data_IF_466019013898
#
_entry.id   IF_466019013898
#
_cell.length_a   1.000
_cell.length_b   1.000
_cell.length_c   1.000
_cell.angle_alpha   90.00
_cell.angle_beta   90.00
_cell.angle_gamma   90.00
#
_symmetry.space_group_name_H-M   'P 1'
#
loop_
_entity.id
_entity.type
_entity.pdbx_description
1 polymer ?
#
# COMPACT_ATOMS: atom_id res chain seq x y z
N UNK A 1 11.74 -30.43 -25.57
CA UNK A 1 10.67 -30.28 -25.94
C UNK A 1 9.44 -31.08 -25.63
N UNK A 2 8.74 -30.84 -25.20
CA UNK A 2 7.17 -31.99 -25.18
C UNK A 2 5.79 -31.57 -26.05
N UNK A 3 5.02 -32.49 -26.76
CA UNK A 3 3.84 -32.03 -27.57
C UNK A 3 2.86 -31.83 -26.61
N UNK A 4 2.48 -30.72 -26.72
CA UNK A 4 1.11 -30.17 -25.78
C UNK A 4 -0.15 -30.15 -26.73
N UNK A 5 -1.50 -30.08 -26.41
CA UNK A 5 -2.59 -29.64 -27.06
C UNK A 5 -3.70 -29.76 -26.50
N UNK A 6 -4.29 -28.36 -27.28
CA UNK A 6 -5.51 -27.41 -26.66
C UNK A 6 -6.52 -28.18 -27.56
N UNK A 7 -7.65 -27.45 -27.71
CA UNK A 7 -8.84 -27.66 -28.94
C UNK A 7 -8.58 -26.40 -30.44
N UNK A 8 -7.50 -26.05 -30.36
CA UNK A 8 -6.53 -24.94 -31.07
C UNK A 8 -5.44 -25.73 -32.47
N UNK A 9 -5.47 -27.09 -31.23
CA UNK A 9 -4.25 -27.85 -31.81
C UNK A 9 -2.71 -27.88 -30.90
N UNK A 10 -1.88 -28.38 -31.89
CA UNK A 10 -0.70 -28.98 -30.80
C UNK A 10 0.09 -27.51 -30.78
N UNK A 11 1.18 -27.40 -29.75
CA UNK A 11 2.31 -26.64 -29.81
C UNK A 11 3.41 -27.31 -28.89
N UNK A 12 4.73 -26.49 -29.18
CA UNK A 12 5.47 -27.29 -28.12
C UNK A 12 5.68 -26.80 -27.14
N UNK A 13 6.34 -27.17 -25.93
CA UNK A 13 6.26 -26.57 -24.52
C UNK A 13 7.60 -27.28 -24.18
N UNK A 14 8.26 -26.45 -23.37
CA UNK A 14 9.78 -26.99 -22.28
C UNK A 14 9.49 -27.98 -21.93
N UNK A 15 10.55 -28.68 -21.78
CA UNK A 15 10.01 -30.31 -20.94
C UNK A 15 10.57 -30.06 -19.86
N UNK A 16 11.25 -29.00 -19.57
CA UNK A 16 11.63 -28.44 -17.99
C UNK A 16 10.49 -27.06 -16.75
N UNK A 17 8.91 -27.69 -17.76
CA UNK A 17 8.26 -26.22 -17.10
C UNK A 17 6.84 -27.29 -17.44
N UNK A 18 6.01 -27.02 -16.17
CA UNK A 18 4.61 -27.63 -15.92
C UNK A 18 3.30 -26.35 -16.95
N UNK A 19 3.94 -25.22 -17.58
CA UNK A 19 2.59 -25.11 -17.79
C UNK A 19 2.42 -25.66 -18.94
N UNK A 20 1.47 -25.77 -19.62
CA UNK A 20 0.95 -26.48 -21.00
C UNK A 20 0.49 -25.30 -22.22
N UNK A 21 -0.68 -26.12 -23.03
CA UNK A 21 -0.60 -25.36 -24.37
C UNK A 21 -1.48 -23.94 -24.37
N UNK A 22 -1.84 -24.20 -23.53
CA UNK A 22 -2.79 -22.68 -23.63
C UNK A 22 -1.71 -21.30 -23.03
N UNK A 23 -0.96 -21.69 -21.69
CA UNK A 23 -0.18 -21.26 -21.28
C UNK A 23 1.25 -20.79 -22.65
N UNK A 24 1.36 -21.30 -23.67
CA UNK A 24 2.67 -21.30 -24.45
C UNK A 24 2.35 -20.74 -25.56
N UNK A 25 0.83 -20.80 -25.61
CA UNK A 25 0.33 -19.87 -26.93
C UNK A 25 -0.05 -18.46 -26.46
N UNK A 26 -0.73 -18.11 -25.04
CA UNK A 26 -0.61 -16.86 -24.47
C UNK A 26 0.69 -16.53 -24.40
N UNK A 27 1.60 -17.09 -24.36
CA UNK A 27 3.01 -16.35 -24.13
C UNK A 27 3.48 -15.96 -25.95
N UNK A 28 2.99 -16.74 -26.73
CA UNK A 28 3.15 -16.10 -28.09
C UNK A 28 2.60 -14.76 -28.10
N UNK A 29 1.07 -15.06 -28.43
CA UNK A 29 0.14 -14.05 -28.60
C UNK A 29 0.00 -12.12 -27.53
N UNK A 30 0.91 -12.54 -26.27
CA UNK A 30 0.59 -11.19 -25.47
C UNK A 30 1.88 -11.23 -24.99
N UNK A 31 2.67 -10.80 -26.22
CA UNK A 31 4.47 -10.52 -26.40
C UNK A 31 4.36 -8.63 -25.94
N UNK A 32 3.99 -8.37 -24.98
CA UNK A 32 3.92 -7.34 -24.41
C UNK A 32 4.38 -6.72 -23.00
N UNK A 33 5.04 -5.90 -23.21
CA UNK A 33 6.16 -4.83 -22.23
C UNK A 33 6.76 -6.40 -21.45
N UNK A 34 7.59 -5.92 -20.09
CA UNK A 34 8.05 -7.42 -19.10
C UNK A 34 7.58 -7.55 -18.16
N UNK A 35 6.12 -6.58 -17.48
CA UNK A 35 5.29 -7.17 -16.49
C UNK A 35 4.44 -8.48 -16.38
N UNK A 36 5.26 -9.42 -15.75
CA UNK A 36 5.20 -10.46 -14.99
C UNK A 36 3.56 -10.50 -14.40
N UNK A 37 2.84 -11.33 -14.38
CA UNK A 37 1.84 -11.89 -13.16
C UNK A 37 2.37 -11.65 -11.89
N UNK A 38 2.03 -11.08 -10.73
CA UNK A 38 2.64 -10.73 -9.68
C UNK A 38 2.32 -12.35 -9.13
N UNK A 39 3.33 -12.73 -8.02
CA UNK A 39 3.36 -13.65 -7.62
C UNK A 39 2.61 -13.73 -6.21
N UNK A 40 2.28 -12.77 -5.39
CA UNK A 40 1.12 -12.67 -5.13
C UNK A 40 -0.60 -13.66 -5.67
N UNK A 41 -0.83 -12.82 -6.90
CA UNK A 41 -1.46 -13.69 -7.56
C UNK A 41 -1.25 -15.00 -7.94
N UNK A 42 -0.27 -15.75 -8.27
CA UNK A 42 0.49 -16.99 -8.57
C UNK A 42 -0.19 -18.07 -7.17
N UNK A 43 0.41 -16.81 -5.82
CA UNK A 43 0.25 -17.84 -4.65
C UNK A 43 -1.64 -17.99 -4.16
N UNK A 44 -2.20 -16.46 -4.77
CA UNK A 44 -3.73 -16.69 -3.99
C UNK A 44 -3.96 -17.79 -5.55
N UNK A 45 -4.15 -18.49 -6.51
CA UNK A 45 -4.65 -19.23 -7.25
C UNK A 45 -4.56 -20.26 -6.32
N UNK A 46 -2.95 -20.80 -6.02
CA UNK A 46 -2.80 -21.85 -5.36
C UNK A 46 -3.76 -22.13 -4.23
N UNK A 47 -4.43 -21.22 -3.10
CA UNK A 47 -4.78 -21.13 -2.15
C UNK A 47 -6.16 -21.39 -2.83
N UNK A 48 -6.60 -20.41 -3.71
CA UNK A 48 -7.91 -20.94 -4.46
C UNK A 48 -7.93 -22.16 -4.78
N UNK A 49 -7.42 -22.79 -5.72
CA UNK A 49 -7.15 -24.28 -6.29
C UNK A 49 -7.55 -25.26 -5.15
N UNK A 50 -6.44 -25.50 -4.08
CA UNK A 50 -6.34 -25.95 -3.25
C UNK A 50 -7.81 -26.42 -2.09
N UNK A 51 -8.31 -25.10 -1.95
CA UNK A 51 -9.41 -24.89 -1.49
C UNK A 51 -10.80 -25.84 -2.33
N UNK A 52 -10.79 -25.25 -3.72
CA UNK A 52 -11.85 -25.50 -4.01
C UNK A 52 -11.44 -27.33 -4.51
N UNK A 53 -10.41 -28.14 -4.54
CA UNK A 53 -10.35 -29.54 -4.84
C UNK A 53 -10.83 -30.09 -3.21
N UNK A 54 -10.23 -29.42 -1.90
CA UNK A 54 -10.80 -30.01 -0.61
C UNK A 54 -12.22 -29.85 -1.06
N UNK A 55 -12.95 -28.81 -1.18
CA UNK A 55 -14.58 -28.56 -1.06
C UNK A 55 -14.73 -29.62 -2.57
N UNK A 56 -14.82 -29.70 -3.58
CA UNK A 56 -15.25 -30.69 -4.37
C UNK A 56 -14.97 -32.08 -3.80
N UNK A 57 -13.83 -32.62 -3.33
CA UNK A 57 -13.91 -33.81 -2.37
C UNK A 57 -15.12 -34.36 -1.70
N UNK A 58 -15.16 -33.87 -0.62
CA UNK A 58 -15.96 -33.01 0.37
C UNK A 58 -17.43 -33.00 -0.09
N UNK A 59 -17.59 -32.66 -1.08
CA UNK A 59 -19.23 -32.30 -2.07
C UNK A 59 -19.32 -33.80 -2.71
N UNK A 60 -18.22 -34.83 -2.67
CA UNK A 60 -18.22 -36.35 -3.84
C UNK A 60 -18.38 -35.81 -5.24
N UNK A 61 -17.95 -34.63 -5.26
CA UNK A 61 -17.48 -33.58 -7.09
C UNK A 61 -16.82 -33.80 -7.62
N UNK A 62 -15.56 -34.49 -6.66
CA UNK A 62 -13.91 -34.78 -7.44
C UNK A 62 -13.44 -36.09 -6.38
N UNK A 63 -13.12 -37.49 -7.09
CA UNK A 63 -12.24 -38.27 -6.98
C UNK A 63 -11.46 -38.32 -5.60
N UNK A 64 -11.23 -38.58 -4.37
CA UNK A 64 -10.45 -38.36 -3.48
C UNK A 64 -9.04 -38.20 -4.01
N UNK A 65 -8.76 -39.22 -4.48
CA UNK A 65 -7.31 -40.08 -4.82
C UNK A 65 -6.80 -38.71 -5.96
N UNK A 66 -7.50 -38.03 -6.64
CA UNK A 66 -7.45 -36.96 -7.42
C UNK A 66 -7.11 -35.83 -7.20
N UNK A 67 -8.13 -35.59 -6.16
CA UNK A 67 -8.12 -34.38 -5.08
C UNK A 67 -6.72 -34.42 -4.19
N UNK A 68 -6.37 -35.27 -3.93
CA UNK A 68 -5.07 -35.12 -3.02
C UNK A 68 -4.27 -34.82 -3.69
N UNK A 69 -3.70 -34.88 -5.19
CA UNK A 69 -2.67 -35.36 -5.55
C UNK A 69 -2.79 -33.22 -6.31
N UNK A 70 -4.34 -32.55 -6.43
CA UNK A 70 -4.54 -31.62 -6.81
C UNK A 70 -3.90 -30.44 -5.70
N UNK A 71 -4.31 -31.32 -4.31
CA UNK A 71 -4.26 -30.56 -3.25
C UNK A 71 -2.81 -30.21 -2.89
N UNK A 72 -1.84 -31.54 -3.28
CA UNK A 72 -0.32 -31.34 -3.04
C UNK A 72 0.54 -30.23 -4.18
N UNK A 73 0.15 -30.89 -5.29
CA UNK A 73 0.75 -29.62 -5.94
C UNK A 73 -0.08 -28.30 -6.23
N UNK A 74 -0.83 -27.98 -5.58
CA UNK A 74 -1.91 -26.35 -5.12
C UNK A 74 -0.40 -25.87 -4.02
N UNK A 75 -0.35 -26.66 -2.61
CA UNK A 75 0.58 -26.54 -2.01
C UNK A 75 1.97 -25.90 -2.64
N UNK A 76 2.55 -26.78 -3.32
CA UNK A 76 3.79 -26.46 -3.94
C UNK A 76 3.77 -24.82 -4.50
N UNK A 77 2.58 -24.47 -5.06
CA UNK A 77 2.24 -23.34 -5.94
C UNK A 77 2.39 -22.12 -4.42
N UNK A 78 1.80 -22.44 -3.22
CA UNK A 78 1.43 -21.55 -2.10
C UNK A 78 2.32 -21.74 -1.75
N UNK A 79 3.34 -22.32 -1.28
CA UNK A 79 4.75 -22.42 -1.15
C UNK A 79 5.80 -21.47 -2.01
N UNK A 80 5.57 -21.55 -3.01
CA UNK A 80 6.40 -20.22 -4.19
C UNK A 80 7.26 -21.43 -4.74
N UNK A 81 7.58 -22.64 -4.60
CA UNK A 81 8.31 -24.02 -5.59
C UNK A 81 7.94 -23.52 -6.94
N UNK A 82 6.73 -23.06 -7.68
CA UNK A 82 7.05 -23.47 -8.47
C UNK A 82 6.82 -22.16 -9.74
N UNK A 83 6.62 -20.73 -8.75
CA UNK A 83 6.69 -19.45 -9.17
C UNK A 83 7.23 -19.35 -10.64
N UNK A 84 8.09 -20.53 -11.08
CA UNK A 84 9.41 -19.83 -12.57
C UNK A 84 8.21 -20.40 -13.59
N UNK A 85 7.14 -21.28 -12.96
CA UNK A 85 6.00 -22.26 -13.91
C UNK A 85 5.13 -21.04 -15.06
N UNK A 86 5.18 -19.56 -14.22
CA UNK A 86 4.04 -19.07 -14.47
C UNK A 86 4.10 -17.41 -14.80
N UNK A 87 4.64 -17.41 -16.36
CA UNK A 87 5.50 -16.87 -17.05
C UNK A 87 4.72 -15.56 -17.74
N UNK A 88 3.50 -15.87 -17.60
CA UNK A 88 2.36 -14.85 -18.24
C UNK A 88 2.64 -13.54 -17.45
N UNK A 89 2.47 -12.14 -18.67
CA UNK A 89 2.81 -11.03 -18.85
C UNK A 89 1.26 -10.65 -18.49
N UNK A 90 1.17 -9.24 -17.83
CA UNK A 90 -0.21 -8.36 -16.87
C UNK A 90 -1.07 -8.50 -18.59
N UNK A 91 -0.28 -8.37 -19.71
CA UNK A 91 -0.98 -7.56 -20.45
C UNK A 91 -1.42 -8.71 -21.64
N UNK A 92 -2.11 -9.26 -20.94
CA UNK A 92 -3.14 -10.59 -21.40
C UNK A 92 -4.56 -10.71 -21.65
N UNK A 93 -5.25 -11.21 -21.80
CA UNK A 93 -6.70 -11.44 -21.41
C UNK A 93 -7.23 -10.44 -20.50
N UNK A 94 -8.16 -9.76 -21.07
CA UNK A 94 -8.76 -9.01 -19.66
C UNK A 94 -9.57 -9.36 -18.41
N UNK A 95 -9.97 -10.62 -18.51
CA UNK A 95 -10.84 -11.43 -17.87
C UNK A 95 -9.69 -12.21 -16.89
N UNK A 96 -8.59 -12.39 -17.06
CA UNK A 96 -7.26 -13.42 -16.28
C UNK A 96 -7.20 -14.60 -16.68
N UNK A 97 -8.45 -15.01 -17.57
CA UNK A 97 -8.59 -16.36 -18.25
C UNK A 97 -6.85 -17.32 -18.40
N UNK A 98 -5.63 -16.58 -19.02
CA UNK A 98 -4.77 -17.39 -19.37
C UNK A 98 -4.12 -17.65 -18.26
N UNK A 99 -3.76 -16.72 -17.09
CA UNK A 99 -3.45 -16.75 -15.55
C UNK A 99 -4.05 -18.46 -15.33
N UNK A 100 -5.59 -18.03 -14.95
CA UNK A 100 -6.32 -19.25 -14.33
C UNK A 100 -5.89 -20.87 -15.04
N UNK A 101 -5.54 -20.25 -16.60
CA UNK A 101 -5.68 -21.92 -17.36
C UNK A 101 -3.73 -22.11 -16.94
N UNK A 102 -3.01 -21.04 -16.83
CA UNK A 102 -1.49 -21.70 -16.20
C UNK A 102 -1.54 -22.21 -15.31
N UNK A 103 -2.14 -21.66 -14.06
CA UNK A 103 -2.55 -22.14 -12.86
C UNK A 103 -2.84 -23.56 -12.89
N UNK A 104 -4.11 -24.02 -13.69
CA UNK A 104 -4.56 -24.98 -13.57
C UNK A 104 -3.68 -26.22 -14.35
N UNK A 105 -2.97 -25.47 -15.54
CA UNK A 105 -1.94 -26.07 -16.02
C UNK A 105 -0.53 -26.83 -15.19
N UNK A 106 -0.07 -25.82 -14.75
CA UNK A 106 1.17 -26.16 -13.89
C UNK A 106 0.33 -27.21 -12.56
N UNK A 107 -0.64 -26.82 -11.96
CA UNK A 107 -1.42 -27.95 -10.77
C UNK A 107 -1.53 -29.40 -11.36
N UNK A 108 -2.01 -29.31 -12.63
CA UNK A 108 -2.24 -30.54 -13.20
C UNK A 108 -1.19 -31.68 -13.61
N UNK A 109 -0.53 -30.74 -14.48
CA UNK A 109 1.05 -31.76 -14.49
C UNK A 109 2.07 -31.51 -13.87
N UNK A 110 2.13 -31.19 -12.14
CA UNK A 110 3.21 -31.65 -11.20
C UNK A 110 1.84 -32.65 -10.36
N UNK A 111 0.48 -33.16 -10.49
CA UNK A 111 -0.03 -33.53 -9.93
C UNK A 111 0.22 -35.00 -10.89
N UNK A 112 0.10 -34.45 -12.06
CA UNK A 112 0.17 -35.85 -12.88
C UNK A 112 1.74 -36.71 -12.31
N UNK A 113 2.94 -35.53 -12.48
CA UNK A 113 4.29 -36.19 -12.33
C UNK A 113 4.57 -36.71 -10.60
N UNK A 114 3.69 -36.21 -9.59
CA UNK A 114 3.84 -36.85 -8.68
C UNK A 114 2.82 -38.27 -8.23
N UNK A 115 1.85 -38.49 -8.96
CA UNK A 115 1.33 -39.77 -9.43
C UNK A 115 2.21 -40.67 -10.55
N UNK A 116 3.14 -40.41 -11.28
CA UNK A 116 4.24 -41.06 -11.48
C UNK A 116 4.00 -41.24 -13.45
N UNK A 117 2.67 -40.15 -13.74
CA UNK A 117 2.24 -40.38 -14.91
C UNK A 117 3.33 -39.42 -16.21
N UNK A 118 2.82 -38.99 -17.01
CA UNK A 118 3.47 -38.49 -18.48
C UNK A 118 2.85 -36.90 -18.45
N UNK A 119 3.80 -36.10 -17.90
CA UNK A 119 3.40 -34.46 -18.10
C UNK A 119 2.53 -34.45 -19.32
N UNK A 120 1.52 -33.60 -19.54
CA UNK A 120 0.75 -33.24 -20.68
C UNK A 120 0.12 -34.44 -21.21
N UNK A 121 -0.52 -35.20 -20.30
CA UNK A 121 -1.06 -36.70 -20.73
C UNK A 121 -2.51 -35.94 -20.49
N UNK A 122 -2.87 -34.76 -19.71
CA UNK A 122 -3.56 -35.00 -18.55
C UNK A 122 -4.43 -36.10 -17.79
N UNK A 123 -4.03 -36.83 -17.63
CA UNK A 123 -4.04 -38.41 -16.77
C UNK A 123 -3.10 -38.53 -15.60
N UNK A 124 -3.29 -38.97 -14.40
CA UNK A 124 -5.31 -38.76 -14.34
C UNK A 124 -5.75 -37.50 -13.74
N UNK A 125 -4.73 -36.45 -13.67
CA UNK A 125 -5.43 -35.05 -13.79
C UNK A 125 -5.59 -34.01 -14.96
N UNK A 126 -7.09 -33.48 -14.85
CA UNK A 126 -7.47 -32.88 -15.86
C UNK A 126 -7.13 -31.25 -15.27
N UNK A 127 -6.79 -30.23 -16.14
CA UNK A 127 -6.33 -28.84 -16.18
C UNK A 127 -8.17 -28.84 -16.10
N UNK A 128 -9.16 -28.90 -16.91
CA UNK A 128 -10.47 -28.46 -16.64
C UNK A 128 -11.16 -29.11 -15.71
N UNK A 129 -11.79 -30.44 -15.83
CA UNK A 129 -12.43 -31.41 -14.91
C UNK A 129 -12.16 -31.53 -14.11
N UNK A 130 -10.58 -31.52 -13.36
CA UNK A 130 -10.61 -31.59 -12.13
C UNK A 130 -9.80 -30.43 -11.53
N UNK A 131 -9.37 -29.62 -11.93
CA UNK A 131 -8.41 -28.50 -11.69
C UNK A 131 -9.27 -27.13 -11.45
N UNK A 132 -10.32 -27.08 -12.66
CA UNK A 132 -11.24 -25.99 -12.56
C UNK A 132 -12.66 -26.84 -12.27
N UNK A 133 -12.64 -27.80 -12.00
CA UNK A 133 -14.05 -27.98 -11.51
C UNK A 133 -14.97 -27.00 -10.75
N UNK A 134 -15.88 -26.85 -11.39
CA UNK A 134 -17.39 -26.05 -10.52
C UNK A 134 -16.83 -24.65 -10.92
N UNK A 135 -15.86 -23.81 -11.67
CA UNK A 135 -15.00 -23.10 -11.67
C UNK A 135 -15.03 -22.39 -13.19
N UNK A 136 -15.20 -20.78 -12.62
CA UNK A 136 -14.73 -20.29 -14.20
C UNK A 136 -13.12 -19.25 -14.24
N UNK A 137 -12.83 -19.05 -15.26
CA UNK A 137 -12.14 -17.85 -15.00
C UNK A 137 -12.54 -16.58 -14.32
N UNK A 138 -13.72 -16.27 -14.46
CA UNK A 138 -14.47 -15.34 -14.74
C UNK A 138 -14.73 -14.53 -12.74
N UNK A 139 -14.86 -16.33 -12.19
CA UNK A 139 -14.90 -15.79 -10.92
C UNK A 139 -13.41 -16.21 -10.27
N UNK A 140 -13.08 -17.18 -10.66
CA UNK A 140 -11.61 -17.23 -9.97
C UNK A 140 -10.51 -16.36 -9.88
N UNK A 141 -10.15 -15.39 -11.22
CA UNK A 141 -9.63 -14.30 -11.07
C UNK A 141 -9.68 -12.91 -10.22
N UNK A 142 -10.87 -12.76 -10.25
CA UNK A 142 -11.40 -11.61 -9.01
C UNK A 142 -11.30 -11.99 -7.52
N UNK A 143 -11.25 -13.79 -7.23
CA UNK A 143 -11.04 -14.16 -5.93
C UNK A 143 -9.38 -13.92 -5.89
N UNK A 144 -9.01 -14.50 -6.60
CA UNK A 144 -7.58 -14.38 -6.80
C UNK A 144 -6.83 -13.01 -6.35
N UNK A 145 -7.62 -11.97 -6.95
CA UNK A 145 -7.17 -10.51 -7.35
C UNK A 145 -7.71 -10.04 -5.28
N UNK A 146 -8.07 -10.76 -4.82
CA UNK A 146 -8.85 -10.36 -3.57
C UNK A 146 -8.57 -11.10 -2.14
N UNK A 147 -7.87 -12.27 -2.53
CA UNK A 147 -6.81 -12.83 -1.87
C UNK A 147 -5.74 -12.28 -1.46
N UNK A 148 -4.79 -11.88 -2.94
CA UNK A 148 -3.69 -11.48 -2.84
C UNK A 148 -3.59 -10.53 -2.56
N UNK A 149 -4.53 -9.44 -2.60
CA UNK A 149 -5.14 -7.61 -1.90
C UNK A 149 -5.52 -8.56 -0.19
N UNK A 150 -5.63 -8.92 0.13
CA UNK A 150 -6.09 -9.26 1.84
C UNK A 150 -4.65 -9.58 2.48
N UNK A 151 -4.19 -11.12 1.76
CA UNK A 151 -2.93 -10.71 2.10
C UNK A 151 -1.82 -10.17 2.34
N UNK A 152 -1.79 -9.51 1.42
CA UNK A 152 -0.59 -8.41 0.97
C UNK A 152 -1.08 -7.00 1.99
N UNK A 153 -2.40 -6.90 2.45
CA UNK A 153 -2.61 -5.41 3.28
C UNK A 153 -1.92 -6.28 5.22
N UNK A 154 -2.28 -7.29 4.75
CA UNK A 154 -2.63 -7.77 5.98
C UNK A 154 -1.19 -8.07 6.95
N UNK A 155 -0.61 -9.02 5.70
CA UNK A 155 0.90 -9.25 6.45
C UNK A 155 1.87 -8.36 5.90
N UNK A 156 1.72 -7.85 5.34
CA UNK A 156 2.87 -6.68 4.88
C UNK A 156 2.61 -5.11 5.45
N UNK A 157 1.49 -4.46 4.44
CA UNK A 157 1.09 -2.57 4.61
C UNK A 157 1.18 -2.43 5.94
N UNK A 158 -0.15 -2.99 6.28
CA UNK A 158 -0.79 -2.83 7.92
C UNK A 158 0.84 -2.75 8.89
N UNK A 159 1.25 -4.30 9.01
CA UNK A 159 2.47 -3.80 9.47
C UNK A 159 3.38 -2.55 9.42
N UNK A 160 3.98 -2.55 8.48
CA UNK A 160 4.55 -1.04 8.08
C UNK A 160 4.48 0.09 8.21
N UNK A 161 2.80 0.22 8.31
CA UNK A 161 2.42 1.73 8.62
C UNK A 161 2.36 1.57 9.63
N UNK A 162 2.14 1.01 10.97
CA UNK A 162 2.25 0.84 12.15
C UNK A 162 3.30 0.53 13.05
N UNK A 163 4.23 -0.01 12.29
CA UNK A 163 5.60 0.91 12.65
C UNK A 163 5.98 1.48 12.43
N UNK A 164 6.00 2.52 11.17
CA UNK A 164 5.98 4.03 11.42
C UNK A 164 6.02 4.86 12.10
N UNK A 165 4.12 4.58 11.73
CA UNK A 165 3.60 5.73 13.13
C UNK A 165 4.06 5.95 14.34
N UNK A 166 4.69 4.05 14.83
CA UNK A 166 4.64 4.00 16.13
C UNK A 166 6.43 4.82 16.53
N UNK A 167 6.85 4.78 15.63
CA UNK A 167 8.62 5.51 15.72
C UNK A 167 8.20 7.25 15.44
N UNK A 168 7.67 7.27 14.52
CA UNK A 168 7.17 8.96 14.64
C UNK A 168 6.07 8.96 16.30
N UNK A 169 5.29 8.29 16.75
CA UNK A 169 4.73 8.46 18.18
C UNK A 169 6.21 8.44 19.02
N UNK A 170 6.96 8.07 19.50
CA UNK A 170 8.42 7.62 19.95
C UNK A 170 8.88 8.92 19.68
N UNK A 171 9.11 9.47 18.61
CA UNK A 171 9.65 11.14 18.15
C UNK A 171 9.24 12.17 18.94
N UNK A 172 7.60 12.34 18.46
CA UNK A 172 6.51 13.08 19.15
C UNK A 172 6.14 13.18 20.67
N UNK A 173 6.46 11.95 21.45
CA UNK A 173 7.22 11.83 22.90
C UNK A 173 8.05 12.23 23.31
N UNK A 174 8.83 11.72 22.65
CA UNK A 174 10.60 12.78 23.02
C UNK A 174 10.30 13.82 22.64
N UNK A 175 9.85 14.97 21.71
CA UNK A 175 10.03 16.25 21.56
C UNK A 175 9.04 16.93 22.05
N UNK A 176 8.06 16.84 23.01
CA UNK A 176 7.26 17.00 23.87
C UNK A 176 7.19 18.72 24.12
N UNK A 177 8.46 18.85 25.04
CA UNK A 177 8.77 20.03 25.65
C UNK A 177 9.81 20.76 24.84
N UNK A 178 9.82 20.49 23.32
CA UNK A 178 11.03 21.27 22.69
C UNK A 178 9.81 22.13 21.96
N UNK A 179 9.61 23.62 22.62
CA UNK A 179 9.37 24.60 21.75
C UNK A 179 9.61 25.18 20.51
N UNK A 180 9.17 25.12 19.87
CA UNK A 180 9.45 25.75 18.27
C UNK A 180 8.35 26.73 17.68
N UNK A 181 9.07 27.61 16.60
CA UNK A 181 8.38 28.49 15.81
C UNK A 181 7.19 27.40 14.71
N UNK A 182 6.22 27.93 14.52
CA UNK A 182 4.51 27.61 13.83
C UNK A 182 4.88 28.01 12.76
N UNK A 183 4.85 27.52 11.25
CA UNK A 183 4.71 27.90 10.08
C UNK A 183 3.29 27.83 9.42
N UNK A 184 2.49 28.77 9.06
CA UNK A 184 1.54 29.00 8.06
C UNK A 184 1.35 29.95 6.99
N UNK A 185 1.35 28.93 5.52
CA UNK A 185 1.61 30.11 4.75
C UNK A 185 3.42 29.98 4.54
N UNK A 186 4.23 29.28 5.25
CA UNK A 186 5.71 29.15 5.36
C UNK A 186 6.05 30.79 5.97
N UNK A 187 5.25 31.09 6.41
CA UNK A 187 5.19 32.44 7.22
C UNK A 187 5.64 31.61 8.96
N UNK A 188 6.23 32.59 9.79
CA UNK A 188 6.37 32.77 11.07
C UNK A 188 4.97 32.65 11.75
N UNK A 189 4.67 31.98 12.41
CA UNK A 189 3.02 31.89 13.38
C UNK A 189 4.06 31.86 14.57
N UNK A 190 2.29 31.30 15.30
CA UNK A 190 2.41 31.23 16.65
C UNK A 190 3.64 29.93 17.54
N UNK A 191 4.16 29.66 18.87
CA UNK A 191 4.59 28.83 18.88
C UNK A 191 3.84 27.58 19.06
N UNK A 192 4.43 26.20 18.84
CA UNK A 192 3.99 24.95 19.28
C UNK A 192 4.94 23.95 19.63
N UNK A 193 4.65 22.72 20.04
CA UNK A 193 6.16 21.85 20.55
C UNK A 193 6.14 21.43 19.39
N UNK A 194 7.43 20.75 19.01
CA UNK A 194 7.86 19.75 18.11
C UNK A 194 7.31 18.44 18.23
N UNK A 195 6.58 18.10 19.13
CA UNK A 195 6.13 17.32 19.79
C UNK A 195 4.40 17.26 18.86
N UNK A 196 4.10 18.60 19.26
CA UNK A 196 2.70 18.21 18.78
C UNK A 196 2.51 18.85 16.77
N UNK A 197 3.60 18.96 16.66
CA UNK A 197 3.96 19.18 15.07
C UNK A 197 4.36 17.50 14.80
N UNK A 198 4.83 17.01 15.41
CA UNK A 198 4.86 15.13 15.19
C UNK A 198 3.71 14.31 15.42
N UNK A 199 2.87 14.89 16.68
CA UNK A 199 1.93 14.09 17.04
C UNK A 199 0.48 14.22 15.38
N UNK A 200 0.52 15.52 14.96
CA UNK A 200 -0.15 15.18 13.70
C UNK A 200 -0.02 14.42 12.73
N UNK A 201 1.63 14.19 12.22
CA UNK A 201 1.74 13.06 11.55
C UNK A 201 1.18 12.08 11.92
N UNK A 202 1.48 11.42 12.98
CA UNK A 202 0.94 10.60 13.90
C UNK A 202 -0.58 10.09 13.79
N UNK A 203 -1.17 10.95 13.57
CA UNK A 203 -2.51 10.84 13.72
C UNK A 203 -3.02 10.95 12.36
N UNK A 204 -2.41 11.48 11.21
CA UNK A 204 -2.65 11.35 10.08
C UNK A 204 -2.12 9.76 10.15
N UNK A 205 -1.87 9.25 10.13
CA UNK A 205 -1.23 7.73 9.63
C UNK A 205 -2.65 6.90 10.70
N UNK A 206 -2.67 7.24 11.85
CA UNK A 206 -3.73 6.18 13.07
C UNK A 206 -4.99 6.38 11.80
N UNK A 207 -5.62 7.27 11.18
CA UNK A 207 -6.87 7.48 10.22
C UNK A 207 -6.60 6.85 9.42
N UNK A 208 -5.61 6.80 8.65
CA UNK A 208 -5.35 6.05 7.06
C UNK A 208 -5.17 4.48 7.34
N UNK A 209 -4.51 4.07 9.21
CA UNK A 209 -4.71 2.69 9.33
C UNK A 209 -6.23 2.24 9.46
N UNK A 210 -6.89 3.20 9.60
CA UNK A 210 -8.47 2.62 9.83
C UNK A 210 -9.42 2.97 8.39
N UNK A 211 -8.99 3.49 7.57
CA UNK A 211 -9.02 3.58 6.48
C UNK A 211 -8.58 1.70 5.56
N UNK A 212 -7.67 1.95 5.79
CA UNK A 212 -7.14 0.50 5.36
C UNK A 212 -7.85 -0.60 6.12
N UNK A 213 -8.10 -0.65 7.00
CA UNK A 213 -8.77 -1.60 7.94
C UNK A 213 -10.26 -1.88 7.48
N UNK A 214 -10.76 -0.52 7.06
CA UNK A 214 -12.14 -0.84 6.30
C UNK A 214 -11.87 -1.21 5.13
N UNK A 215 -10.95 -0.76 4.05
CA UNK A 215 -10.52 -1.72 2.74
C UNK A 215 -11.28 -2.48 2.74
N UNK A 216 -10.64 -3.39 3.89
CA UNK A 216 -9.67 -4.76 4.03
C UNK A 216 -11.62 -5.49 4.00
N UNK A 217 -12.61 -4.92 4.75
CA UNK A 217 -13.48 -5.78 4.71
C UNK A 217 -14.66 -5.82 3.57
N UNK A 218 -13.87 -5.38 2.54
CA UNK A 218 -14.67 -5.73 1.56
C UNK A 218 -13.90 -6.66 0.16
N UNK A 219 -12.59 -6.65 1.15
CA UNK A 219 -11.68 -7.76 -0.07
C UNK A 219 -11.62 -8.94 0.81
N UNK A 220 -12.63 -8.96 1.86
CA UNK A 220 -12.89 -10.43 1.88
C UNK A 220 -14.00 -10.70 1.32
N UNK A 221 -15.14 -10.40 0.50
CA UNK A 221 -15.91 -11.00 -0.10
C UNK A 221 -15.61 -11.42 -1.15
N UNK A 222 -15.89 -12.77 -1.39
CA UNK A 222 -14.95 -13.50 -2.49
C UNK A 222 -16.16 -14.01 -3.90
N UNK A 223 -15.80 -13.93 -5.36
CA UNK A 223 -16.60 -14.07 -6.24
C UNK A 223 -16.44 -15.37 -6.66
N UNK A 224 -16.13 -16.19 -6.54
CA UNK A 224 -16.30 -18.01 -6.35
C UNK A 224 -17.55 -18.45 -6.43
N UNK A 225 -17.72 -19.39 -7.45
CA UNK A 225 -19.63 -19.99 -7.17
C UNK A 225 -20.21 -19.13 -8.08
N UNK A 226 -19.56 -17.82 -8.51
CA UNK A 226 -20.17 -17.56 -9.47
C UNK A 226 -20.00 -17.42 -11.07
N UNK A 227 -19.52 -18.48 -11.02
CA UNK A 227 -19.33 -18.98 -12.06
C UNK A 227 -18.81 -18.15 -13.81
N UNK A 228 -20.26 -18.31 -14.75
CA UNK A 228 -19.64 -17.46 -15.79
C UNK A 228 -19.99 -15.78 -16.03
N UNK A 229 -21.00 -16.09 -15.37
CA UNK A 229 -22.07 -14.54 -15.22
C UNK A 229 -22.51 -14.82 -13.92
N UNK A 230 -22.52 -14.80 -13.46
CA UNK A 230 -22.94 -15.13 -11.44
C UNK A 230 -23.92 -15.93 -11.23
N UNK A 231 -24.29 -16.86 -12.11
CA UNK A 231 -25.44 -17.47 -11.65
C UNK A 231 -25.34 -18.87 -10.98
N UNK A 232 -24.01 -18.96 -10.60
CA UNK A 232 -23.69 -20.65 -10.03
C UNK A 232 -23.84 -21.49 -11.10
N UNK A 233 -24.01 -22.02 -12.57
CA UNK A 233 -23.97 -22.53 -13.58
C UNK A 233 -23.21 -23.57 -13.29
N UNK A 234 -23.31 -24.67 -13.27
CA UNK A 234 -22.22 -25.63 -12.86
C UNK A 234 -21.42 -26.11 -11.86
N UNK A 235 -21.58 -25.28 -10.83
CA UNK A 235 -21.22 -25.53 -9.91
C UNK A 235 -22.40 -26.08 -8.58
N UNK A 236 -21.72 -27.23 -7.74
CA UNK A 236 -22.94 -27.50 -6.59
C UNK A 236 -23.30 -26.36 -5.65
N UNK A 237 -24.45 -26.14 -5.10
CA UNK A 237 -25.16 -25.26 -4.64
C UNK A 237 -24.66 -24.72 -3.48
N UNK A 238 -23.71 -25.85 -2.62
CA UNK A 238 -23.02 -25.53 -1.47
C UNK A 238 -21.53 -24.83 -1.49
N UNK A 239 -20.93 -24.95 -2.91
CA UNK A 239 -19.63 -24.79 -2.93
C UNK A 239 -18.52 -23.51 -2.76
N UNK A 240 -20.17 -22.42 -2.88
CA UNK A 240 -19.51 -20.99 -2.92
C UNK A 240 -19.22 -20.55 -1.04
N UNK A 241 -19.88 -21.37 -0.17
CA UNK A 241 -19.51 -20.86 0.78
C UNK A 241 -18.92 -22.03 1.38
N UNK A 242 -18.63 -23.47 1.28
CA UNK A 242 -17.66 -24.48 1.68
C UNK A 242 -15.96 -23.74 1.01
N UNK A 243 -15.82 -23.51 -0.05
CA UNK A 243 -14.74 -23.06 -0.92
C UNK A 243 -14.42 -21.54 0.14
N UNK A 244 -15.04 -20.68 0.47
CA UNK A 244 -15.02 -19.35 1.22
C UNK A 244 -14.36 -19.96 2.54
N UNK A 245 -15.08 -20.65 3.15
CA UNK A 245 -14.53 -20.95 4.48
C UNK A 245 -13.30 -21.83 4.49
N UNK A 246 -12.90 -22.66 3.57
CA UNK A 246 -11.77 -22.88 3.31
C UNK A 246 -10.46 -22.39 3.15
N UNK A 247 -10.91 -21.25 2.15
CA UNK A 247 -9.79 -19.82 1.50
C UNK A 247 -9.90 -19.43 3.38
N UNK A 248 -10.71 -19.32 3.74
CA UNK A 248 -10.40 -18.71 5.27
C UNK A 248 -9.47 -19.48 6.06
N UNK A 249 -9.62 -20.74 6.35
CA UNK A 249 -9.03 -21.73 7.24
C UNK A 249 -7.64 -21.58 6.94
N UNK A 250 -7.29 -21.50 5.15
CA UNK A 250 -5.84 -21.94 5.01
C UNK A 250 -5.24 -20.33 4.86
N UNK A 251 -5.68 -19.24 4.79
CA UNK A 251 -5.11 -17.80 5.27
C UNK A 251 -4.81 -17.14 6.46
N UNK A 252 -6.30 -18.27 7.44
CA UNK A 252 -6.01 -17.45 8.64
C UNK A 252 -7.24 -16.18 8.83
N UNK A 253 -7.47 -15.87 7.65
CA UNK A 253 -8.16 -14.26 7.48
C UNK A 253 -9.89 -14.54 7.14
N UNK A 254 -10.48 -13.62 7.56
CA UNK A 254 -12.52 -13.84 7.11
C UNK A 254 -12.77 -13.53 6.27
N UNK A 255 -12.29 -14.56 4.95
CA UNK A 255 -12.52 -14.66 4.06
C UNK A 255 -14.34 -15.41 3.98
N UNK A 256 -15.12 -14.59 2.76
CA UNK A 256 -16.93 -14.87 2.88
C UNK A 256 -17.14 -15.19 1.38
N UNK A 257 -18.44 -15.53 1.11
CA UNK A 257 -19.05 -15.43 -0.07
C UNK A 257 -19.50 -14.44 -0.50
N UNK A 258 -19.28 -13.79 -1.57
CA UNK A 258 -19.89 -12.64 -1.89
C UNK A 258 -21.50 -12.73 -1.73
N UNK A 259 -22.44 -11.66 -1.15
CA UNK A 259 -23.70 -11.72 -1.36
C UNK A 259 -24.39 -11.81 -2.72
N UNK A 260 -23.63 -10.98 -3.65
CA UNK A 260 -23.88 -10.28 -5.07
C UNK A 260 -22.96 -11.13 -5.75
N UNK A 261 -22.74 -12.06 -6.43
CA UNK A 261 -21.88 -12.79 -7.72
C UNK A 261 -21.25 -11.99 -8.55
N UNK A 262 -23.00 -11.24 -9.36
CA UNK A 262 -23.00 -10.05 -10.49
C UNK A 262 -22.05 -8.98 -10.16
N UNK A 263 -22.29 -8.14 -9.08
CA UNK A 263 -21.60 -7.65 -8.73
C UNK A 263 -19.63 -7.56 -8.95
N UNK A 264 -19.67 -8.49 -8.45
CA UNK A 264 -18.21 -9.53 -7.95
C UNK A 264 -17.69 -9.62 -9.21
N UNK A 265 -18.21 -9.79 -10.05
CA UNK A 265 -17.64 -9.96 -11.57
C UNK A 265 -17.71 -9.28 -12.85
N UNK A 266 -18.92 -7.81 -12.83
CA UNK A 266 -19.15 -6.85 -13.48
C UNK A 266 -18.54 -5.67 -12.87
N UNK A 267 -17.93 -5.68 -11.54
CA UNK A 267 -17.30 -4.75 -11.25
C UNK A 267 -16.02 -5.24 -10.20
N UNK A 268 -15.13 -4.11 -9.76
CA UNK A 268 -14.75 -4.42 -8.80
C UNK A 268 -13.77 -3.42 -7.76
N UNK A 269 -15.25 -3.04 -7.23
CA UNK A 269 -15.50 -1.47 -6.45
C UNK A 269 -14.31 -1.84 -5.10
N UNK A 270 -14.33 -3.20 -4.54
CA UNK A 270 -13.72 -3.18 -3.51
C UNK A 270 -12.17 -3.01 -3.62
N UNK A 271 -11.63 -3.68 -4.93
CA UNK A 271 -10.19 -2.89 -5.05
C UNK A 271 -10.32 -1.26 -5.36
N UNK A 272 -10.83 -0.32 -6.00
CA UNK A 272 -11.41 0.94 -6.37
C UNK A 272 -10.77 1.21 -4.77
N UNK A 273 -11.83 1.15 -3.86
CA UNK A 273 -12.06 1.46 -2.71
C UNK A 273 -10.70 1.64 -1.72
N UNK A 274 -9.93 0.12 -1.98
CA UNK A 274 -8.61 -0.12 -1.18
C UNK A 274 -7.76 0.41 -1.94
N UNK A 275 -7.91 1.13 -3.13
CA UNK A 275 -6.49 1.85 -3.92
C UNK A 275 -7.09 3.12 -3.42
N UNK A 276 -8.20 3.63 -3.45
CA UNK A 276 -8.25 4.58 -2.42
C UNK A 276 -8.11 5.18 -0.96
N UNK A 277 -8.07 4.48 -0.87
CA UNK A 277 -7.44 4.33 1.03
C UNK A 277 -5.74 4.11 0.47
N UNK A 278 -4.96 3.49 0.00
CA UNK A 278 -3.46 3.61 -0.48
C UNK A 278 -3.14 5.45 -0.90
N UNK A 279 -3.83 5.61 -1.83
CA UNK A 279 -3.80 6.96 -2.39
C UNK A 279 -4.14 8.28 -1.43
N UNK A 280 -4.50 7.90 -0.60
CA UNK A 280 -4.95 9.07 0.90
C UNK A 280 -3.79 8.20 1.92
N UNK A 281 -3.51 7.35 2.28
CA UNK A 281 -1.74 7.13 2.92
C UNK A 281 -0.81 7.98 2.01
N UNK A 282 -0.74 7.98 0.91
CA UNK A 282 0.36 8.27 -0.41
C UNK A 282 0.34 9.85 -0.10
N UNK A 283 -0.96 10.41 -0.05
CA UNK A 283 -0.97 11.91 0.72
C UNK A 283 -0.28 12.19 1.77
N UNK A 284 -0.82 11.33 2.62
CA UNK A 284 -0.82 11.49 3.86
C UNK A 284 1.20 11.95 4.14
N UNK A 285 1.22 10.37 3.16
CA UNK A 285 3.19 10.03 3.29
C UNK A 285 3.77 11.47 3.18
N UNK A 286 3.48 11.85 1.87
CA UNK A 286 4.00 12.97 0.87
C UNK A 286 3.92 14.30 2.00
N UNK A 287 3.04 14.82 2.35
CA UNK A 287 3.21 15.86 3.93
C UNK A 287 4.48 15.74 4.40
N UNK A 288 4.23 14.15 5.47
CA UNK A 288 5.09 13.90 6.22
C UNK A 288 6.64 14.24 6.06
N UNK A 289 6.77 13.55 4.74
CA UNK A 289 7.92 13.50 4.14
C UNK A 289 8.76 14.55 3.44
N UNK A 290 7.54 15.33 3.15
CA UNK A 290 7.86 17.08 2.38
C UNK A 290 8.39 17.71 4.06
N UNK A 291 7.71 17.69 5.18
CA UNK A 291 7.88 18.45 6.35
C UNK A 291 9.24 18.26 7.15
N UNK A 292 9.56 16.98 7.05
CA UNK A 292 10.49 16.26 7.18
C UNK A 292 11.72 16.94 6.22
N UNK A 293 12.13 16.53 4.73
CA UNK A 293 13.16 17.44 4.57
C UNK A 293 12.94 18.86 4.37
N UNK A 294 11.70 19.80 4.22
CA UNK A 294 12.25 21.23 4.78
C UNK A 294 12.77 21.61 6.11
N UNK A 295 12.39 21.03 7.39
CA UNK A 295 12.67 21.32 8.90
C UNK A 295 13.85 20.58 8.53
N UNK A 296 14.68 19.36 7.87
CA UNK A 296 16.63 19.13 7.73
C UNK A 296 17.13 20.13 6.15
N UNK A 297 16.14 21.06 6.03
CA UNK A 297 17.00 21.87 5.07
C UNK A 297 18.12 22.75 5.61
N UNK A 298 19.25 22.79 5.08
CA UNK A 298 20.42 23.57 5.42
C UNK A 298 21.67 23.14 4.90
N UNK A 299 22.96 22.89 5.89
CA UNK A 299 22.64 23.23 6.98
C UNK A 299 23.33 24.53 7.39
N UNK A 300 23.01 25.70 6.77
CA UNK A 300 23.13 27.02 6.92
C UNK A 300 22.28 28.07 6.52
N UNK A 301 21.61 27.32 5.38
CA UNK A 301 20.80 28.65 4.62
C UNK A 301 19.34 27.80 4.36
N UNK A 302 19.04 26.98 5.13
CA UNK A 302 17.43 26.19 5.44
C UNK A 302 17.26 27.08 7.00
N UNK A 303 15.87 26.34 6.92
CA UNK A 303 15.26 25.82 8.66
C UNK A 303 16.61 25.24 9.80
N UNK A 304 16.66 24.37 9.43
CA UNK A 304 17.97 23.36 10.02
C UNK A 304 17.66 22.78 11.23
N UNK A 305 15.93 22.74 12.09
CA UNK A 305 14.91 22.36 12.61
C UNK A 305 15.34 20.76 12.82
N UNK A 306 15.52 19.91 12.04
CA UNK A 306 15.78 18.63 12.29
C UNK A 306 17.36 18.53 11.80
N UNK A 307 18.19 17.53 12.35
CA UNK A 307 19.58 16.65 11.59
C UNK A 307 18.89 15.39 11.18
N UNK A 308 18.99 15.10 9.81
CA UNK A 308 18.69 14.15 9.04
C UNK A 308 19.85 13.00 9.28
N UNK A 309 19.46 11.76 9.42
CA UNK A 309 20.48 10.88 8.96
C UNK A 309 21.60 10.60 8.11
N UNK A 310 22.66 10.75 8.25
CA UNK A 310 23.46 10.94 7.10
C UNK A 310 23.68 8.81 6.45
N UNK A 311 23.11 8.71 5.53
CA UNK A 311 23.09 7.00 4.97
C UNK A 311 24.32 7.05 3.93
N UNK A 312 24.15 7.93 3.26
CA UNK A 312 25.32 8.20 2.22
C UNK A 312 26.06 9.62 1.74
N UNK A 313 27.12 9.35 1.09
CA UNK A 313 27.79 11.05 0.56
C UNK A 313 26.40 11.43 -0.48
N UNK A 314 25.95 12.77 0.10
CA UNK A 314 24.97 14.00 -1.09
C UNK A 314 25.75 14.73 -2.58
N UNK A 315 26.64 14.05 -2.61
CA UNK A 315 27.33 15.07 -3.47
C UNK A 315 28.48 14.30 -4.42
N UNK A 316 28.59 14.11 -5.58
CA UNK A 316 30.02 13.89 -6.26
C UNK A 316 30.87 14.93 -6.35
N UNK A 317 30.37 16.03 -5.76
CA UNK A 317 31.52 17.39 -6.06
C UNK A 317 31.02 18.30 -5.05
N UNK A 318 30.40 18.13 -3.86
CA UNK A 318 30.34 19.11 -2.89
C UNK A 318 30.85 17.98 -1.84
N UNK A 319 32.15 17.72 -0.55
CA UNK A 319 32.80 16.91 0.24
C UNK A 319 31.62 17.50 1.49
N UNK A 320 31.22 16.49 1.80
CA UNK A 320 30.46 16.72 3.37
C UNK A 320 28.56 16.91 3.26
N UNK A 321 28.44 17.40 2.08
CA UNK A 321 26.83 17.24 1.56
C UNK A 321 25.91 16.55 1.96
N UNK A 322 24.78 16.13 2.94
CA UNK A 322 24.15 15.48 2.66
C UNK A 322 22.52 16.27 2.45
N UNK A 323 22.22 14.65 1.44
CA UNK A 323 20.66 15.08 1.47
C UNK A 323 19.51 14.34 1.68
N UNK A 324 18.14 14.73 1.66
CA UNK A 324 17.13 14.08 2.40
C UNK A 324 16.75 12.89 1.19
N UNK A 325 17.56 12.17 1.27
CA UNK A 325 17.25 10.99 -0.27
C UNK A 325 16.31 9.95 -0.02
N UNK A 326 16.28 9.64 1.50
CA UNK A 326 14.56 9.14 2.33
C UNK A 326 13.70 9.73 2.04
N UNK A 327 13.25 10.87 2.27
CA UNK A 327 12.11 11.67 2.11
C UNK A 327 12.03 11.97 -0.09
N UNK A 328 12.94 12.04 -0.62
CA UNK A 328 12.76 12.27 -1.86
C UNK A 328 12.01 10.39 -2.30
N UNK A 329 12.59 9.73 -2.53
CA UNK A 329 12.40 8.26 -2.09
C UNK A 329 10.72 8.50 -2.12
N UNK A 330 10.54 8.20 -0.92
CA UNK A 330 9.26 8.51 -0.06
C UNK A 330 8.53 9.28 -1.09
N UNK A 331 8.45 10.69 -1.51
CA UNK A 331 7.94 11.45 -2.07
C UNK A 331 7.72 10.94 -3.84
N UNK A 332 8.79 10.29 -4.38
CA UNK A 332 8.42 9.64 -5.69
C UNK A 332 7.78 8.23 -5.80
N UNK A 333 7.51 7.72 -4.67
CA UNK A 333 6.75 6.87 -4.54
C UNK A 333 4.97 6.64 -4.12
N UNK A 334 5.21 8.07 -3.54
CA UNK A 334 3.78 8.64 -3.20
C UNK A 334 3.20 8.95 -4.80
N UNK A 335 3.91 9.65 -5.40
CA UNK A 335 3.63 10.14 -6.53
C UNK A 335 2.70 9.02 -7.78
N UNK A 336 3.89 7.73 -7.83
CA UNK A 336 3.68 6.88 -8.35
C UNK A 336 2.00 6.04 -7.58
N UNK A 337 1.92 5.92 -6.42
CA UNK A 337 0.50 5.32 -6.43
C UNK A 337 -0.37 6.24 -6.22
N UNK A 338 -0.24 7.52 -6.25
CA UNK A 338 -1.39 8.78 -6.74
C UNK A 338 -1.44 8.35 -8.70
N UNK A 339 -0.84 7.84 -9.10
CA UNK A 339 -0.86 7.67 -10.71
C UNK A 339 -0.99 6.43 -10.65
N UNK A 340 -1.06 5.56 -10.06
CA UNK A 340 -1.80 3.84 -9.73
C UNK A 340 -3.29 3.64 -8.98
N UNK A 341 -3.57 4.64 -8.73
CA UNK A 341 -4.82 4.71 -8.17
C UNK A 341 -5.83 5.02 -9.33
N UNK A 342 -5.33 6.38 -10.15
CA UNK A 342 -6.10 6.53 -11.52
C UNK A 342 -6.12 5.90 -12.38
N UNK A 343 -4.95 4.75 -12.77
CA UNK A 343 -5.17 3.70 -13.60
C UNK A 343 -6.36 2.80 -13.16
N UNK A 344 -6.39 2.21 -11.38
CA UNK A 344 -7.15 1.60 -11.25
C UNK A 344 -8.62 2.03 -11.15
N UNK A 345 -9.01 2.98 -11.26
CA UNK A 345 -10.16 4.27 -10.91
C UNK A 345 -10.86 4.29 -12.86
N UNK A 346 -10.04 4.37 -13.60
CA UNK A 346 -10.14 3.98 -14.98
C UNK A 346 -10.77 2.83 -15.33
N UNK A 347 -9.65 1.84 -14.78
CA UNK A 347 -10.24 0.32 -15.37
C UNK A 347 -11.51 -0.50 -14.30
N UNK A 348 -11.36 0.32 -13.18
CA UNK A 348 -12.53 -0.15 -12.46
C UNK A 348 -13.86 0.66 -13.39
N UNK A 349 -13.98 1.97 -13.55
CA UNK A 349 -14.98 2.12 -14.24
C UNK A 349 -15.34 1.43 -16.17
N UNK A 350 -14.52 0.70 -16.35
CA UNK A 350 -14.81 0.12 -17.95
C UNK A 350 -15.36 -0.91 -17.98
N UNK A 351 -16.49 -1.08 -16.94
CA UNK A 351 -17.09 -2.69 -16.64
C UNK A 351 -18.20 -2.79 -17.62
N UNK A 352 -18.66 -3.87 -18.48
CA UNK A 352 -19.56 -4.05 -19.64
C UNK A 352 -20.11 -5.41 -19.40
N UNK A 353 -22.31 -5.26 -18.97
CA UNK A 353 -22.76 -6.34 -18.48
C UNK A 353 -22.24 -6.60 -17.48
N UNK A 354 -22.24 -8.16 -17.51
CA UNK A 354 -21.89 -9.30 -16.67
C UNK A 354 -20.64 -9.32 -16.13
N UNK A 355 -18.94 -8.51 -16.87
CA UNK A 355 -18.10 -8.68 -16.77
C UNK A 355 -16.77 -7.61 -17.31
N UNK A 356 -16.08 -6.88 -15.76
CA UNK A 356 -15.15 -5.88 -15.99
C UNK A 356 -13.79 -6.76 -16.77
N UNK A 357 -13.47 -6.47 -17.55
CA UNK A 357 -12.19 -6.96 -18.16
C UNK A 357 -10.88 -6.45 -18.05
N UNK A 358 -10.50 -5.51 -17.09
CA UNK A 358 -9.55 -4.83 -17.18
C UNK A 358 -8.77 -5.53 -15.76
N UNK A 359 -8.94 -6.60 -14.86
CA UNK A 359 -8.80 -7.41 -14.13
C UNK A 359 -7.42 -7.47 -13.86
N UNK A 360 -6.54 -7.81 -14.60
CA UNK A 360 -4.96 -8.15 -14.28
C UNK A 360 -4.43 -6.71 -14.04
N UNK A 361 -4.67 -5.58 -15.10
CA UNK A 361 -4.58 -4.17 -15.23
C UNK A 361 -4.03 -3.82 -13.24
N UNK A 362 -5.98 -4.06 -13.24
CA UNK A 362 -5.78 -3.57 -11.57
C UNK A 362 -5.10 -3.97 -10.61
N UNK A 363 -4.54 -5.41 -10.54
CA UNK A 363 -4.63 -6.10 -9.31
C UNK A 363 -2.82 -6.14 -9.61
N UNK A 364 -1.99 -5.92 -10.78
CA UNK A 364 -1.02 -5.29 -10.84
C UNK A 364 -0.66 -4.28 -10.25
N UNK A 365 -1.68 -2.76 -10.85
CA UNK A 365 -1.49 -1.40 -10.18
C UNK A 365 -1.75 -1.45 -8.96
N UNK A 366 -2.29 -2.30 -8.03
CA UNK A 366 -2.87 -2.19 -6.54
C UNK A 366 -1.38 -2.96 -5.68
N UNK A 367 -1.27 -4.18 -6.16
CA UNK A 367 0.03 -4.95 -5.36
C UNK A 367 0.90 -4.00 -5.85
N UNK A 368 1.51 -3.56 -7.18
CA UNK A 368 2.52 -2.70 -7.15
C UNK A 368 2.71 -1.40 -6.27
N UNK A 369 1.40 -0.66 -5.59
CA UNK A 369 1.46 -0.01 -4.82
C UNK A 369 1.75 -0.53 -3.37
N UNK A 370 0.91 -1.23 -3.41
CA UNK A 370 1.36 -2.04 -2.19
C UNK A 370 2.77 -2.06 -1.18
N UNK A 371 3.27 -2.89 -2.12
CA UNK A 371 5.16 -3.40 -2.73
C UNK A 371 5.52 -1.82 -2.19
N UNK A 372 5.53 -1.22 -2.66
CA UNK A 372 6.13 0.44 -2.83
C UNK A 372 5.94 0.98 -1.46
N UNK A 373 4.67 1.38 -0.65
CA UNK A 373 4.44 1.61 0.23
C UNK A 373 4.79 0.76 1.46
N UNK A 374 4.95 -0.18 1.30
CA UNK A 374 5.36 -1.29 2.43
C UNK A 374 6.73 -0.90 3.27
N UNK A 375 7.50 -0.94 1.65
CA UNK A 375 9.10 -0.84 1.73
C UNK A 375 9.66 0.56 2.22
N UNK A 376 8.87 1.77 1.23
CA UNK A 376 8.95 2.75 1.71
C UNK A 376 8.35 3.31 2.66
N UNK A 377 7.64 2.76 3.64
CA UNK A 377 7.48 3.33 4.96
C UNK A 377 8.53 2.31 5.73
N UNK A 378 9.03 1.08 5.62
CA UNK A 378 10.07 0.60 6.45
C UNK A 378 11.36 1.25 6.07
N UNK A 379 11.92 1.72 4.85
CA UNK A 379 12.79 2.08 5.34
C UNK A 379 13.06 3.45 5.50
N UNK A 380 11.91 4.82 4.89
CA UNK A 380 11.78 6.07 5.89
C UNK A 380 11.68 5.55 7.56
N UNK A 381 11.28 4.56 8.07
CA UNK A 381 11.74 4.51 9.20
C UNK A 381 12.78 4.32 9.77
N UNK A 382 13.58 3.52 9.08
CA UNK A 382 14.71 2.48 9.58
C UNK A 382 15.81 3.64 8.86
N UNK A 383 15.79 4.28 8.36
CA UNK A 383 16.70 5.32 7.67
C UNK A 383 16.56 7.14 7.82
N UNK A 384 15.50 7.16 8.65
CA UNK A 384 15.07 7.77 8.77
C UNK A 384 14.69 8.91 9.86
N UNK A 385 13.61 8.09 9.96
CA UNK A 385 12.80 9.10 11.33
C UNK A 385 13.72 8.30 13.18
N UNK A 386 13.71 7.36 12.51
CA UNK A 386 14.64 6.57 14.06
C UNK A 386 15.71 7.15 14.60
N UNK A 387 16.01 8.04 13.11
CA UNK A 387 17.55 8.94 13.19
C UNK A 387 17.44 10.29 13.66
N UNK A 388 15.99 11.07 13.18
CA UNK A 388 16.18 12.10 13.71
C UNK A 388 16.41 12.76 14.74
N UNK A 389 17.31 13.80 15.09
CA UNK A 389 17.15 14.44 16.12
C UNK A 389 16.98 16.31 15.64
N UNK A 390 16.71 16.58 17.08
CA UNK A 390 16.36 17.99 17.06
C UNK A 390 17.56 19.23 16.83
N UNK A 391 17.80 19.81 16.42
CA UNK A 391 18.59 21.32 16.03
C UNK A 391 18.60 22.30 17.34
N UNK A 392 18.25 22.03 18.44
CA UNK A 392 17.92 22.62 19.62
C UNK A 392 18.33 24.52 19.52
N UNK A 393 19.48 24.21 19.02
CA UNK A 393 19.95 25.35 18.71
C UNK A 393 19.22 26.56 17.53
N UNK A 394 18.78 25.95 16.39
CA UNK A 394 18.10 26.15 15.19
C UNK A 394 17.01 26.66 15.80
N UNK A 395 16.23 25.52 16.37
CA UNK A 395 15.08 25.88 16.89
C UNK A 395 14.65 27.09 17.63
N UNK A 396 15.73 27.21 18.92
CA UNK A 396 15.99 28.68 19.79
C UNK A 396 16.10 29.11 18.83
N UNK A 397 17.24 29.69 17.84
CA UNK A 397 17.21 31.10 17.52
C UNK A 397 16.09 31.65 16.56
N UNK A 398 15.36 30.54 15.61
CA UNK A 398 13.87 30.81 15.12
C UNK A 398 12.64 31.23 15.82
N UNK A 399 13.23 30.75 17.16
CA UNK A 399 11.92 30.83 17.78
C UNK A 399 11.79 32.55 18.62
N UNK A 400 13.25 32.85 18.91
CA UNK A 400 13.32 34.14 19.47
C UNK A 400 13.34 34.98 18.57
N UNK A 401 13.93 35.03 17.23
CA UNK A 401 13.52 36.11 16.00
C UNK A 401 12.56 35.98 15.65
N UNK A 402 11.27 35.73 16.15
CA UNK A 402 9.97 36.00 15.41
C UNK A 402 9.43 36.21 16.21
N UNK A 403 8.61 37.59 15.57
CA UNK A 403 7.95 38.05 15.54
C UNK A 403 6.36 38.14 16.05
N UNK A 404 6.04 36.68 16.03
CA UNK A 404 4.87 36.23 16.07
C UNK A 404 4.59 35.94 17.66
N UNK A 405 5.81 36.06 18.73
CA UNK A 405 5.58 35.96 19.86
C UNK A 405 4.40 37.19 20.48
N UNK A 406 4.39 38.05 19.74
CA UNK A 406 4.22 39.69 20.09
C UNK A 406 2.00 39.15 20.03
N UNK A 407 1.75 37.95 19.72
CA UNK A 407 0.34 37.28 19.68
C UNK A 407 -0.17 37.24 21.05
N UNK A 408 1.00 36.69 22.32
CA UNK A 408 0.90 36.90 23.43
C UNK A 408 0.15 38.30 24.55
N UNK A 409 0.33 39.34 23.70
CA UNK A 409 0.01 40.81 24.36
C UNK A 409 -1.32 40.95 23.75
N UNK A 410 -1.63 40.06 22.90
CA UNK A 410 -2.99 40.70 22.34
C UNK A 410 -3.79 40.65 23.59
N UNK A 411 -4.30 40.00 24.37
CA UNK A 411 -5.16 39.97 25.86
C UNK A 411 -4.51 41.15 26.63
N UNK A 412 -3.68 41.27 26.66
CA UNK A 412 -2.52 42.54 27.94
C UNK A 412 -3.14 44.07 27.64
N UNK A 413 -2.58 43.94 26.11
CA UNK A 413 -3.03 45.30 25.53
C UNK A 413 -3.66 45.51 24.01
N UNK A 414 -4.20 44.32 23.66
CA UNK A 414 -5.29 44.59 22.27
C UNK A 414 -4.61 44.49 21.29
N UNK A 415 -5.62 44.46 20.10
CA UNK A 415 -4.49 43.67 18.79
C UNK A 415 -3.76 44.67 17.98
N UNK A 416 -4.16 46.06 18.06
CA UNK A 416 -3.83 47.31 17.43
C UNK A 416 -2.11 47.95 18.05
N UNK A 417 -2.59 47.60 19.40
CA UNK A 417 -0.90 48.13 20.17
C UNK A 417 0.26 46.87 19.75
N UNK A 418 -0.29 45.63 19.99
CA UNK A 418 0.48 44.78 19.31
C UNK A 418 0.66 44.34 17.92
N UNK A 419 -0.20 44.64 17.49
CA UNK A 419 0.10 45.02 15.87
C UNK A 419 1.38 46.23 14.93
N UNK A 420 1.30 47.38 16.50
CA UNK A 420 2.32 48.64 15.90
C UNK A 420 3.45 48.04 16.62
N UNK A 421 3.56 47.33 17.33
CA UNK A 421 4.95 46.91 18.16
C UNK A 421 5.82 45.74 17.41
N UNK A 422 5.23 44.87 16.45
CA UNK A 422 5.57 43.54 15.74
C UNK A 422 5.86 44.54 14.08
N UNK A 423 5.06 45.70 13.82
CA UNK A 423 5.48 46.67 12.78
C UNK A 423 6.54 47.23 12.19
N UNK A 424 6.29 48.09 13.86
CA UNK A 424 7.88 48.62 14.47
C UNK A 424 9.33 47.94 14.50
N UNK A 425 9.32 47.01 15.30
CA UNK A 425 10.44 46.02 15.17
C UNK A 425 10.69 45.27 14.29
N UNK A 426 10.51 45.21 12.64
CA UNK A 426 9.81 44.64 11.60
C UNK A 426 10.81 46.13 10.91
N UNK A 427 10.41 47.03 10.55
CA UNK A 427 10.81 48.24 10.15
C UNK A 427 12.50 48.68 10.76
N UNK A 428 12.77 48.32 11.95
CA UNK A 428 13.86 48.89 12.65
C UNK A 428 14.65 48.00 12.86
N UNK A 429 13.97 46.32 12.26
CA UNK A 429 15.18 45.28 12.62
C UNK A 429 15.50 45.03 14.15
N UNK A 430 14.54 45.27 14.97
CA UNK A 430 14.72 45.45 16.48
C UNK A 430 13.73 44.00 17.14
N UNK A 431 14.11 43.84 18.23
CA UNK A 431 12.87 42.88 18.98
C UNK A 431 11.56 43.14 19.54
N UNK A 432 11.23 41.83 19.70
CA UNK A 432 9.75 42.57 19.86
C UNK A 432 9.82 43.60 21.67
N UNK A 433 10.98 42.89 22.42
CA UNK A 433 10.99 43.63 23.55
C UNK A 433 11.60 45.63 23.23
N UNK A 434 12.98 45.20 22.44
CA UNK A 434 12.84 46.84 22.40
C UNK A 434 11.83 47.38 21.95
N UNK A 435 11.22 47.01 20.69
CA UNK A 435 9.72 47.63 19.97
C UNK A 435 8.72 48.28 21.20
N UNK A 436 8.31 47.18 22.22
CA UNK A 436 7.89 47.32 23.11
C UNK A 436 8.33 48.37 24.21
N UNK A 437 9.32 48.46 24.90
CA UNK A 437 9.67 49.19 25.31
C UNK A 437 9.85 51.09 24.68
N UNK A 438 10.09 50.87 23.39
CA UNK A 438 10.16 51.96 23.27
C UNK A 438 9.23 52.91 22.79
N UNK A 439 7.86 51.86 22.27
CA UNK A 439 6.41 52.30 22.09
C UNK A 439 6.23 52.98 23.40
N UNK A 440 6.49 52.48 24.65
CA UNK A 440 5.78 52.35 26.12
C UNK A 440 4.77 51.90 26.63
N UNK A 441 4.72 50.87 25.64
CA UNK A 441 3.28 50.16 25.46
C UNK A 441 3.09 49.07 27.02
N UNK A 442 4.41 48.35 27.08
CA UNK A 442 4.71 47.79 28.63
C UNK A 442 5.98 47.73 29.42
N UNK A 443 5.96 47.61 29.94
CA UNK A 443 7.76 47.70 31.01
C UNK A 443 8.07 45.88 30.71
N UNK A 444 9.41 46.17 31.22
CA UNK A 444 10.19 44.55 31.06
C UNK A 444 9.81 43.76 31.32
N UNK A 445 9.39 43.75 33.01
CA UNK A 445 8.54 42.78 33.85
C UNK A 445 7.57 42.14 33.20
N UNK A 446 6.81 43.66 32.65
CA UNK A 446 5.25 42.79 31.69
C UNK A 446 5.90 41.80 30.69
N UNK A 447 6.69 41.94 29.86
CA UNK A 447 7.57 41.58 28.89
C UNK A 447 7.64 39.93 29.10
N UNK A 448 8.68 39.64 30.16
CA UNK A 448 9.16 38.58 30.92
C UNK A 448 7.63 37.72 31.18
N UNK A 449 6.85 38.15 31.82
CA UNK A 449 5.31 37.53 32.78
C UNK A 449 4.61 37.28 31.62
N UNK A 450 4.46 37.99 30.30
CA UNK A 450 3.44 37.81 29.49
C UNK A 450 4.13 37.07 28.12
N UNK A 451 5.26 37.07 27.75
CA UNK A 451 6.03 36.78 26.46
C UNK A 451 6.35 35.28 26.76
N UNK A 452 5.73 34.08 26.93
CA UNK A 452 6.38 32.77 27.61
C UNK A 452 6.27 31.76 26.49
N UNK A 453 7.26 32.08 25.34
CA UNK A 453 6.85 30.27 24.31
C UNK A 453 6.59 29.84 24.98
N UNK A 454 6.54 28.39 25.96
CA UNK A 454 6.16 27.78 27.17
C UNK A 454 5.07 27.40 27.36
N UNK A 455 4.65 28.69 27.94
CA UNK A 455 3.23 29.06 27.92
C UNK A 455 1.95 29.16 26.83
N UNK A 456 2.86 29.40 25.60
CA UNK A 456 1.91 29.78 24.34
C UNK A 456 1.92 28.24 23.19
N UNK A 457 1.97 27.08 23.58
CA UNK A 457 1.70 25.97 23.04
C UNK A 457 0.55 25.27 23.54
N UNK A 458 -0.72 25.97 24.46
CA UNK A 458 -1.74 25.32 24.82
C UNK A 458 -3.14 26.12 24.88
N UNK A 459 -4.05 25.55 25.33
CA UNK A 459 -4.77 26.32 26.12
C UNK A 459 -5.07 27.17 27.15
N UNK A 460 -4.62 28.29 27.77
CA UNK A 460 -4.27 28.78 29.00
C UNK A 460 -5.51 28.45 29.61
#
# INVERSE_FOLDING_TARGET
MRIEKDTMGELEVPVDRYYGCQTARSLLNFDIGDDTMPVGVVRAFGILKQAAAKTNVALEQLDPEVGDLVIAAAQEVIDGHLNDHFPLRVWQTGSGTQSNMNSNEVIANRAIEIAGGEMGSKHPVHPNDHVNRGQSSNDTFPTAMHIAGAEAFTHRLLPSVRALRDALDAKAKAWADIVKIGRTHLMDAVPLTLGQEASGWVAQLDADLRRLDFALDDLFELALGGTAVGTGLNAHPLFAQMVADEIANITGLTFCSAENKFAQLAAHDAIVAASGALNTLAVSLMKIANDVRWLGSGPRCGLGELALPANEPGSSIMPGKVNPTQSEALTMVCCQVMGNHTAITIGGSQGNFELNVFKPMMIHNFLHSVDLLTDACRTFRTRCVEGLEPVRANIQSNLENSLMLVTALNNHIGYDKSAKIAKNAHEKGTTLRESALELGFLTNEEFDLWVRPEDMTGSS
#
